data_IF_735086303816
#
_entry.id   IF_735086303816
#
_cell.length_a   1.000
_cell.length_b   1.000
_cell.length_c   1.000
_cell.angle_alpha   90.00
_cell.angle_beta   90.00
_cell.angle_gamma   90.00
#
_symmetry.space_group_name_H-M   'P 1'
#
loop_
_entity.id
_entity.type
_entity.pdbx_description
1 polymer ?
#
# COMPACT_ATOMS: atom_id res chain seq x y z
N UNK A 1 39.45 14.35 19.31
CA UNK A 1 39.65 12.94 18.91
C UNK A 1 38.34 12.02 18.96
N UNK A 2 38.52 11.97 20.19
CA UNK A 2 37.41 10.29 20.50
C UNK A 2 36.05 10.63 19.59
N UNK A 3 35.45 11.31 19.12
CA UNK A 3 34.07 11.00 19.17
C UNK A 3 34.19 10.86 16.93
N UNK A 4 35.59 11.11 16.47
CA UNK A 4 35.87 10.66 15.25
C UNK A 4 36.42 9.51 15.55
N UNK A 5 36.78 8.90 16.31
CA UNK A 5 37.24 7.33 16.04
C UNK A 5 35.85 6.32 16.51
N UNK A 6 35.08 7.02 17.19
CA UNK A 6 33.63 6.08 17.49
C UNK A 6 32.99 6.13 16.39
N UNK A 7 32.59 7.18 15.78
CA UNK A 7 32.38 7.68 14.51
C UNK A 7 32.39 6.29 13.28
N UNK A 8 33.75 6.64 12.96
CA UNK A 8 34.71 5.24 11.94
C UNK A 8 34.80 3.80 12.35
N UNK A 9 34.64 3.48 13.65
CA UNK A 9 34.08 2.17 14.69
C UNK A 9 33.19 1.88 14.47
N UNK A 10 32.34 2.83 14.85
CA UNK A 10 30.39 2.57 14.23
C UNK A 10 30.09 2.20 13.07
N UNK A 11 30.85 3.02 12.08
CA UNK A 11 30.72 2.47 10.97
C UNK A 11 31.17 1.08 10.17
N UNK A 12 32.36 1.11 10.66
CA UNK A 12 32.72 -0.45 10.01
C UNK A 12 32.27 -1.20 11.32
N UNK A 13 31.59 -1.47 12.22
CA UNK A 13 30.69 -2.16 12.99
C UNK A 13 29.77 -2.25 12.07
N UNK A 14 28.74 -1.45 11.86
CA UNK A 14 27.74 -1.46 11.12
C UNK A 14 27.69 -2.32 9.65
N UNK A 15 29.00 -1.79 9.05
CA UNK A 15 29.30 -2.84 7.58
C UNK A 15 29.75 -4.00 7.89
N UNK A 16 30.03 -4.45 9.08
CA UNK A 16 30.68 -5.61 9.24
C UNK A 16 29.53 -6.98 9.29
N UNK A 17 28.43 -5.87 10.21
CA UNK A 17 27.18 -6.42 10.90
C UNK A 17 26.19 -6.41 9.38
N UNK A 18 26.86 -5.73 8.81
CA UNK A 18 25.54 -6.10 7.43
C UNK A 18 25.99 -7.18 6.44
N UNK A 19 27.32 -6.98 6.09
CA UNK A 19 28.20 -7.99 5.47
C UNK A 19 27.41 -9.36 5.96
N UNK A 20 27.47 -9.74 6.99
CA UNK A 20 27.45 -11.29 7.98
C UNK A 20 25.45 -11.54 7.68
N UNK A 21 24.76 -10.62 7.93
CA UNK A 21 23.59 -10.35 7.73
C UNK A 21 23.17 -10.98 6.49
N UNK A 22 23.67 -10.30 5.46
CA UNK A 22 23.50 -10.86 3.96
C UNK A 22 24.46 -12.17 3.72
N UNK A 23 24.89 -12.82 4.62
CA UNK A 23 25.92 -14.24 4.36
C UNK A 23 25.51 -15.01 5.52
N UNK A 24 24.28 -15.38 5.81
CA UNK A 24 23.89 -16.17 7.00
C UNK A 24 24.90 -17.79 6.59
N UNK A 25 25.62 -18.39 5.86
CA UNK A 25 26.15 -19.29 5.56
C UNK A 25 27.15 -18.90 6.62
N UNK A 26 28.39 -17.23 6.95
CA UNK A 26 29.16 -17.66 7.51
C UNK A 26 28.93 -17.17 8.80
N UNK A 27 27.56 -17.23 9.64
CA UNK A 27 27.09 -17.54 10.68
C UNK A 27 26.32 -18.54 11.13
N UNK A 28 26.13 -19.44 10.19
CA UNK A 28 25.30 -21.28 10.38
C UNK A 28 26.01 -21.54 12.01
N UNK A 29 27.47 -21.68 12.02
CA UNK A 29 28.29 -22.39 13.24
C UNK A 29 27.75 -21.40 14.74
N UNK A 30 27.54 -20.12 14.41
CA UNK A 30 26.99 -19.60 15.56
C UNK A 30 25.38 -19.61 15.65
N UNK A 31 24.93 -19.42 14.73
CA UNK A 31 23.33 -20.07 14.89
C UNK A 31 23.18 -21.87 15.45
N UNK A 32 24.02 -22.35 15.11
CA UNK A 32 23.82 -23.93 15.82
C UNK A 32 23.56 -24.46 17.20
N UNK A 33 24.28 -23.29 18.03
CA UNK A 33 23.99 -23.58 19.30
C UNK A 33 23.77 -22.47 19.71
N UNK A 34 22.91 -21.80 18.94
CA UNK A 34 21.63 -20.82 19.77
C UNK A 34 20.54 -21.14 20.45
N UNK A 35 20.22 -20.72 21.58
CA UNK A 35 19.21 -21.07 22.37
C UNK A 35 17.74 -19.77 21.88
N UNK A 36 16.95 -19.92 21.76
CA UNK A 36 15.99 -19.30 21.16
C UNK A 36 15.86 -17.62 21.72
N UNK A 37 16.70 -17.40 22.79
CA UNK A 37 16.47 -15.79 23.52
C UNK A 37 17.86 -15.53 22.94
N UNK A 38 18.27 -15.84 22.35
CA UNK A 38 19.74 -14.78 22.45
C UNK A 38 19.58 -13.65 21.07
N UNK A 39 20.09 -12.36 21.34
CA UNK A 39 20.22 -11.17 20.69
C UNK A 39 21.11 -11.92 19.60
N UNK A 40 20.55 -11.36 18.15
CA UNK A 40 21.73 -11.13 16.91
C UNK A 40 22.74 -10.81 16.92
N UNK A 41 23.61 -10.77 16.10
CA UNK A 41 24.96 -10.07 16.27
C UNK A 41 24.65 -8.91 15.71
N UNK A 42 23.56 -8.32 15.02
CA UNK A 42 22.83 -7.17 14.48
C UNK A 42 22.03 -6.37 15.55
N UNK A 43 21.53 -7.00 16.65
CA UNK A 43 20.39 -6.35 17.47
C UNK A 43 21.97 -6.16 18.46
N UNK A 44 22.34 -6.56 18.72
CA UNK A 44 23.49 -6.55 20.07
C UNK A 44 24.37 -5.06 19.26
N UNK A 45 25.18 -5.23 17.94
CA UNK A 45 25.32 -3.85 17.34
C UNK A 45 24.63 -3.10 17.23
N UNK A 46 23.35 -3.09 17.67
CA UNK A 46 22.43 -2.05 17.24
C UNK A 46 22.10 -1.29 18.62
N UNK A 47 22.26 -2.17 20.00
CA UNK A 47 22.61 -1.84 21.16
C UNK A 47 23.64 -0.69 21.41
N UNK A 48 24.69 -1.19 20.82
CA UNK A 48 25.78 -0.78 21.28
C UNK A 48 25.77 1.01 20.59
N UNK A 49 26.13 0.84 19.58
CA UNK A 49 25.59 2.30 18.87
C UNK A 49 24.70 3.37 19.04
N UNK A 50 23.46 2.07 19.45
CA UNK A 50 22.39 3.31 20.91
C UNK A 50 22.74 3.51 22.21
N UNK A 51 23.58 3.18 22.56
CA UNK A 51 24.06 3.68 23.76
C UNK A 51 25.16 5.10 23.10
N UNK A 52 25.71 4.96 22.50
CA UNK A 52 26.63 5.68 22.24
C UNK A 52 25.46 7.05 21.40
N UNK A 53 24.70 7.00 20.29
CA UNK A 53 23.40 7.28 19.96
C UNK A 53 22.81 8.73 21.14
N UNK A 54 22.63 7.42 22.49
CA UNK A 54 21.97 8.59 23.51
C UNK A 54 22.78 9.03 24.25
N UNK A 55 24.23 8.93 24.38
CA UNK A 55 25.51 9.77 24.86
C UNK A 55 25.34 11.11 24.19
N UNK A 56 25.60 10.89 22.89
CA UNK A 56 25.65 12.17 22.08
C UNK A 56 24.39 13.02 22.18
N UNK A 57 23.53 12.51 21.80
CA UNK A 57 21.78 13.07 22.64
C UNK A 57 21.71 14.27 23.23
N UNK A 58 22.39 13.55 24.70
CA UNK A 58 22.19 14.53 25.87
C UNK A 58 23.34 14.67 26.33
N UNK A 59 24.12 15.18 25.15
CA UNK A 59 25.58 16.38 25.37
C UNK A 59 24.75 17.90 25.68
N UNK A 60 25.06 18.24 26.66
CA UNK A 60 24.58 20.08 27.21
C UNK A 60 25.53 20.62 26.24
N UNK A 61 26.06 20.39 25.42
CA UNK A 61 27.24 21.05 24.94
C UNK A 61 26.62 22.14 24.06
N UNK A 62 25.51 21.62 23.53
CA UNK A 62 24.53 22.57 22.42
C UNK A 62 23.40 22.72 22.67
N UNK A 63 22.40 24.00 22.67
CA UNK A 63 21.18 24.29 22.92
C UNK A 63 20.70 23.13 22.05
N UNK A 64 19.02 23.09 21.62
CA UNK A 64 17.95 22.35 21.05
C UNK A 64 18.18 23.39 19.92
N UNK A 65 18.07 23.99 19.54
CA UNK A 65 18.00 25.02 18.88
C UNK A 65 19.26 25.88 17.73
N UNK A 66 20.25 25.45 18.42
CA UNK A 66 21.42 26.15 18.02
C UNK A 66 22.24 24.75 16.85
N UNK A 67 23.47 25.36 16.12
CA UNK A 67 23.76 24.31 15.27
C UNK A 67 24.14 23.52 15.95
N UNK A 68 24.28 22.45 15.36
CA UNK A 68 24.99 21.08 16.54
C UNK A 68 26.49 21.55 16.45
N UNK A 69 27.22 21.26 17.98
CA UNK A 69 28.49 21.51 17.91
C UNK A 69 28.93 20.46 19.66
N UNK A 70 30.04 19.83 18.85
CA UNK A 70 30.65 18.86 20.61
C UNK A 70 29.79 17.62 20.11
N UNK A 71 29.52 16.36 21.09
CA UNK A 71 29.27 15.59 20.56
C UNK A 71 27.59 15.31 19.61
N UNK A 72 27.32 16.71 19.85
CA UNK A 72 25.38 16.21 18.93
C UNK A 72 25.72 16.18 17.73
N UNK A 73 27.04 16.71 17.02
CA UNK A 73 27.54 16.37 15.48
C UNK A 73 27.13 15.46 15.11
N UNK A 74 27.44 14.37 15.64
CA UNK A 74 27.24 12.55 15.41
C UNK A 74 25.87 12.14 15.58
N UNK A 75 24.72 12.90 16.04
CA UNK A 75 23.29 12.25 16.08
C UNK A 75 22.98 11.66 15.43
N UNK A 76 22.66 12.42 14.36
CA UNK A 76 21.98 11.72 13.40
C UNK A 76 22.55 10.63 12.46
N UNK A 77 23.91 11.06 12.48
CA UNK A 77 25.16 9.54 11.87
C UNK A 77 24.88 8.60 12.82
N UNK A 78 24.56 8.45 14.21
CA UNK A 78 24.73 7.00 14.89
C UNK A 78 23.18 6.98 15.13
N UNK A 79 22.43 7.43 14.60
CA UNK A 79 21.04 7.14 14.70
C UNK A 79 20.33 6.74 13.15
N UNK A 80 21.13 6.92 12.28
CA UNK A 80 21.29 6.01 10.58
C UNK A 80 21.65 4.61 10.68
N UNK A 81 22.77 4.48 11.46
CA UNK A 81 23.49 3.17 11.51
C UNK A 81 22.41 2.40 12.41
N UNK A 82 22.20 2.92 13.56
CA UNK A 82 20.95 2.42 14.62
C UNK A 82 19.95 1.77 13.47
N UNK A 83 19.19 2.71 12.82
CA UNK A 83 17.67 2.65 12.30
C UNK A 83 18.66 1.11 11.49
N UNK A 84 19.40 1.74 10.09
CA UNK A 84 19.97 0.88 9.07
C UNK A 84 20.23 -0.72 9.53
N UNK A 85 20.65 -0.87 11.06
CA UNK A 85 20.75 -2.20 11.48
C UNK A 85 19.11 -2.42 12.00
N UNK A 86 18.53 -2.16 12.75
CA UNK A 86 17.29 -2.39 12.89
C UNK A 86 16.21 -3.40 12.28
N UNK A 87 16.26 -2.02 11.02
CA UNK A 87 15.12 -2.53 9.46
C UNK A 87 16.08 -3.96 9.22
N UNK A 88 17.21 -3.88 9.23
CA UNK A 88 17.85 -5.11 8.62
C UNK A 88 17.52 -6.73 9.50
N UNK A 89 17.98 -5.98 10.64
CA UNK A 89 17.26 -7.78 11.29
C UNK A 89 15.80 -7.60 11.58
N UNK A 90 14.50 -6.92 10.66
CA UNK A 90 13.41 -7.02 10.92
C UNK A 90 12.80 -6.49 12.17
N UNK A 91 13.63 -6.03 12.93
CA UNK A 91 13.09 -5.31 14.73
C UNK A 91 12.44 -4.01 14.48
N UNK A 92 11.76 -3.76 13.83
CA UNK A 92 11.37 -2.09 12.99
C UNK A 92 10.64 -1.55 14.61
N UNK A 93 10.25 -1.98 15.26
CA UNK A 93 9.88 -1.59 16.23
C UNK A 93 10.44 -0.77 17.26
N UNK A 94 11.70 -1.26 17.60
CA UNK A 94 12.65 -0.67 18.05
C UNK A 94 12.93 0.77 18.15
N UNK A 95 13.11 1.20 16.16
CA UNK A 95 13.39 2.02 15.82
C UNK A 95 12.38 3.45 16.83
N UNK A 96 10.70 2.85 16.75
CA UNK A 96 10.09 4.09 18.07
C UNK A 96 11.08 4.85 18.79
N UNK A 97 11.35 4.21 19.68
CA UNK A 97 12.60 4.90 20.93
C UNK A 97 13.58 6.19 20.17
N UNK A 98 13.68 6.00 19.01
CA UNK A 98 14.96 6.68 18.46
C UNK A 98 13.99 7.99 17.63
N UNK A 99 12.94 7.94 16.99
CA UNK A 99 12.59 8.73 16.42
C UNK A 99 11.76 9.83 17.47
N UNK A 100 11.27 8.85 18.89
CA UNK A 100 10.71 9.78 20.15
C UNK A 100 11.36 10.50 20.49
N UNK A 101 13.10 10.22 21.23
CA UNK A 101 14.21 11.04 21.70
C UNK A 101 14.86 11.86 20.68
N UNK A 102 14.72 11.65 19.33
CA UNK A 102 15.01 12.85 18.18
C UNK A 102 14.27 13.59 18.23
N UNK A 103 12.70 13.50 18.61
CA UNK A 103 11.87 14.40 18.54
C UNK A 103 12.05 15.42 19.73
N UNK A 104 12.13 15.08 20.66
CA UNK A 104 11.96 15.60 22.38
C UNK A 104 13.60 16.73 22.52
N UNK A 105 14.96 16.09 21.77
CA UNK A 105 15.85 16.45 22.37
C UNK A 105 16.73 16.99 21.27
N UNK A 106 16.78 16.29 19.77
CA UNK A 106 17.78 16.91 18.80
C UNK A 106 17.33 18.13 18.22
N UNK A 107 18.58 18.84 17.89
CA UNK A 107 18.32 19.94 16.86
C UNK A 107 17.93 19.32 15.68
N UNK A 108 17.13 20.56 14.93
CA UNK A 108 16.40 20.73 14.05
C UNK A 108 17.32 19.79 12.75
N UNK A 109 16.25 18.84 12.06
CA UNK A 109 16.89 18.07 10.69
C UNK A 109 17.84 19.18 10.12
N UNK A 110 16.98 20.19 9.56
CA UNK A 110 17.66 20.86 8.50
C UNK A 110 19.30 21.65 8.85
N UNK A 111 19.90 21.33 10.45
CA UNK A 111 21.14 21.94 10.42
C UNK A 111 22.07 20.72 10.23
N UNK A 112 21.65 19.15 9.51
CA UNK A 112 22.48 18.01 9.57
C UNK A 112 22.89 18.12 8.07
N UNK A 113 23.79 17.74 7.68
CA UNK A 113 24.03 17.29 6.34
C UNK A 113 23.13 16.09 5.73
N UNK A 114 22.96 16.58 4.24
CA UNK A 114 22.15 16.62 3.29
C UNK A 114 22.16 14.50 2.88
N UNK A 115 22.75 14.06 2.98
CA UNK A 115 22.90 12.52 3.22
C UNK A 115 22.68 12.10 4.78
N UNK A 116 22.89 12.91 5.89
CA UNK A 116 22.26 12.23 6.92
C UNK A 116 21.04 12.86 7.32
N UNK A 117 20.24 13.75 6.46
CA UNK A 117 18.90 14.06 6.54
C UNK A 117 18.00 13.04 5.99
N UNK A 118 18.20 12.75 4.20
CA UNK A 118 17.93 11.47 3.66
C UNK A 118 17.87 10.67 4.13
N UNK A 119 18.63 9.79 4.66
CA UNK A 119 18.80 8.63 5.21
C UNK A 119 18.03 8.62 6.24
N UNK A 120 18.23 9.43 7.34
CA UNK A 120 16.74 9.48 8.27
C UNK A 120 15.29 9.40 7.85
N UNK A 121 14.99 10.80 7.01
CA UNK A 121 13.79 10.62 6.65
C UNK A 121 13.41 9.43 5.84
N UNK A 122 14.22 8.82 5.29
CA UNK A 122 14.08 7.36 4.43
C UNK A 122 13.34 6.59 5.09
N UNK A 123 14.42 5.88 6.85
CA UNK A 123 13.83 5.17 7.10
C UNK A 123 12.68 5.37 8.18
N UNK A 124 12.28 7.05 8.62
CA UNK A 124 11.23 7.27 9.49
C UNK A 124 9.82 7.08 8.72
N UNK A 125 10.20 7.06 7.17
CA UNK A 125 8.80 6.85 6.42
C UNK A 125 8.32 5.42 6.08
N UNK A 126 9.52 4.65 6.18
CA UNK A 126 9.02 3.53 5.91
C UNK A 126 8.67 3.04 7.43
N UNK A 127 8.98 3.47 9.08
CA UNK A 127 8.38 2.84 10.00
C UNK A 127 7.24 3.41 9.83
N UNK A 128 6.63 4.75 9.25
CA UNK A 128 5.53 5.24 9.00
C UNK A 128 4.74 4.15 8.10
N UNK A 129 5.18 4.14 7.16
CA UNK A 129 4.34 2.98 6.46
C UNK A 129 4.20 1.74 6.89
N UNK A 130 5.27 1.41 7.88
CA UNK A 130 4.74 0.23 7.97
C UNK A 130 3.98 0.01 9.62
N UNK A 131 3.94 1.14 10.36
CA UNK A 131 2.26 1.48 11.15
C UNK A 131 1.32 2.20 10.20
N UNK A 132 1.17 1.93 9.15
CA UNK A 132 0.03 2.16 8.37
C UNK A 132 -0.13 3.83 8.03
N UNK A 133 0.56 4.61 8.83
CA UNK A 133 0.43 5.89 8.63
C UNK A 133 1.00 6.78 7.36
N UNK A 134 0.46 6.20 5.66
CA UNK A 134 1.05 6.69 4.87
C UNK A 134 0.81 8.08 4.42
N UNK A 135 0.10 9.19 5.25
CA UNK A 135 0.39 10.30 4.58
C UNK A 135 1.89 11.03 5.35
N UNK A 136 2.15 10.28 6.50
CA UNK A 136 3.56 10.59 7.16
C UNK A 136 4.38 10.08 6.89
N UNK A 137 4.13 8.92 6.21
CA UNK A 137 5.28 8.15 5.24
C UNK A 137 5.41 8.64 3.85
N UNK A 138 4.39 9.14 3.38
CA UNK A 138 4.59 10.01 2.08
C UNK A 138 5.38 11.51 2.04
N UNK A 139 4.81 12.21 3.48
CA UNK A 139 5.85 13.39 3.22
C UNK A 139 7.13 13.40 3.82
N UNK A 140 7.80 12.50 4.57
CA UNK A 140 8.90 12.10 4.22
C UNK A 140 10.03 11.12 3.23
N UNK A 141 9.18 10.67 2.75
CA UNK A 141 9.96 10.09 1.61
C UNK A 141 10.11 10.96 0.42
N UNK A 142 9.07 12.10 0.23
CA UNK A 142 8.86 12.99 -1.35
C UNK A 142 10.06 13.84 -0.84
N UNK A 143 10.64 14.29 0.70
CA UNK A 143 11.23 15.19 1.14
C UNK A 143 12.49 14.78 0.86
N UNK A 144 12.57 12.98 1.22
CA UNK A 144 14.13 12.67 1.26
C UNK A 144 14.40 12.43 -0.68
N UNK A 145 13.25 11.93 -1.38
CA UNK A 145 13.37 12.25 -2.96
C UNK A 145 14.02 13.61 -3.55
N UNK A 146 13.15 14.27 -2.81
CA UNK A 146 13.58 15.73 -3.77
C UNK A 146 14.99 16.22 -2.66
N UNK A 147 15.67 16.28 -1.81
CA UNK A 147 16.78 16.12 -1.19
C UNK A 147 17.78 15.46 -2.14
N UNK A 148 17.52 14.11 -2.93
CA UNK A 148 18.21 13.17 -3.35
C UNK A 148 18.89 13.52 -4.76
N UNK A 149 20.35 13.97 -5.52
CA UNK A 149 20.73 14.33 -6.15
C UNK A 149 20.13 12.95 -7.48
N UNK A 150 19.95 13.41 -8.48
CA UNK A 150 19.74 12.81 -9.77
C UNK A 150 20.39 11.61 -10.22
N UNK A 151 21.84 11.48 -10.32
CA UNK A 151 22.67 10.70 -10.15
C UNK A 151 22.72 9.70 -9.51
N UNK A 152 22.33 10.03 -8.16
CA UNK A 152 22.45 8.77 -7.31
C UNK A 152 20.93 7.62 -7.19
N UNK A 153 20.55 7.43 -8.79
CA UNK A 153 19.64 6.19 -9.25
C UNK A 153 19.58 5.44 -8.30
N UNK A 154 20.04 4.60 -7.59
CA UNK A 154 19.71 3.67 -6.82
C UNK A 154 19.12 4.03 -5.37
N UNK A 155 19.23 5.23 -4.72
CA UNK A 155 19.10 5.68 -3.66
C UNK A 155 17.74 6.28 -4.36
N UNK A 156 17.19 7.26 -5.16
CA UNK A 156 15.82 7.82 -5.43
C UNK A 156 15.13 6.23 -5.79
N UNK A 157 15.51 5.11 -6.34
CA UNK A 157 14.95 3.83 -6.43
C UNK A 157 13.99 3.57 -5.73
N UNK A 158 15.14 3.57 -4.26
CA UNK A 158 14.78 2.78 -3.13
C UNK A 158 14.20 3.56 -2.86
N UNK A 159 13.56 5.46 -2.51
CA UNK A 159 13.20 5.61 -1.84
C UNK A 159 11.39 5.82 -2.53
N UNK A 160 11.23 5.72 -4.16
CA UNK A 160 10.54 5.49 -4.88
C UNK A 160 9.66 4.20 -4.44
N UNK A 161 10.32 3.55 -4.24
CA UNK A 161 9.67 1.86 -3.79
C UNK A 161 9.10 2.51 -2.81
N UNK A 162 8.98 2.97 -1.92
CA UNK A 162 8.00 3.07 -0.71
C UNK A 162 7.14 4.08 -0.53
N UNK A 163 7.76 5.40 -1.69
CA UNK A 163 6.69 6.55 -1.91
C UNK A 163 5.87 6.20 -2.84
N UNK A 164 6.19 5.69 -4.13
CA UNK A 164 5.21 4.98 -4.96
C UNK A 164 3.57 4.15 -3.91
N UNK A 165 4.08 3.23 -3.34
CA UNK A 165 2.36 2.83 -2.72
C UNK A 165 2.22 3.38 -1.56
N UNK A 166 2.81 4.38 -1.06
CA UNK A 166 2.28 5.73 -0.02
C UNK A 166 1.33 6.29 -0.25
N UNK A 167 1.31 6.80 -1.72
CA UNK A 167 0.62 7.63 -2.42
C UNK A 167 -0.59 6.91 -3.26
N UNK A 168 -0.23 5.62 -3.64
CA UNK A 168 -1.30 4.42 -3.66
C UNK A 168 -2.54 4.68 -2.95
N UNK A 169 -2.06 4.13 -1.98
CA UNK A 169 -3.04 3.75 -0.64
C UNK A 169 -3.24 5.30 -0.16
N UNK A 170 -3.47 6.35 -0.82
CA UNK A 170 -3.43 7.80 -0.90
C UNK A 170 -4.85 8.05 -1.62
N UNK A 171 -4.76 7.37 -2.77
CA UNK A 171 -5.45 7.41 -3.71
C UNK A 171 -4.95 8.34 -5.13
N UNK A 172 -3.55 8.18 -4.83
CA UNK A 172 -2.58 9.48 -5.53
C UNK A 172 -1.49 8.09 -6.93
N UNK A 173 -2.46 8.15 -7.72
CA UNK A 173 -1.31 7.26 -8.67
C UNK A 173 -0.07 8.05 -8.95
N UNK A 174 1.23 7.36 -9.68
CA UNK A 174 2.40 8.02 -10.14
C UNK A 174 1.90 8.33 -11.70
N UNK A 175 2.49 10.02 -12.09
CA UNK A 175 2.35 10.53 -13.32
C UNK A 175 3.19 9.79 -14.33
N UNK A 176 3.14 9.36 -15.43
CA UNK A 176 3.59 9.15 -16.39
C UNK A 176 5.20 9.45 -16.84
N UNK A 177 5.35 10.65 -16.20
CA UNK A 177 6.61 12.00 -16.54
C UNK A 177 7.57 11.20 -15.14
N UNK A 178 6.85 10.50 -13.89
CA UNK A 178 7.66 9.69 -12.93
C UNK A 178 7.81 8.74 -13.34
N UNK A 179 7.08 7.79 -13.82
CA UNK A 179 7.43 6.25 -14.79
C UNK A 179 8.73 6.28 -15.45
N UNK A 180 8.74 7.35 -16.02
CA UNK A 180 9.75 7.79 -17.33
C UNK A 180 11.17 8.13 -16.96
N UNK A 181 11.42 8.08 -15.24
CA UNK A 181 12.36 8.59 -15.05
C UNK A 181 13.24 7.18 -14.78
N UNK A 182 14.99 7.19 -14.37
CA UNK A 182 15.56 5.67 -14.52
C UNK A 182 15.41 5.31 -13.20
N UNK A 183 15.19 6.14 -12.49
CA UNK A 183 14.66 5.52 -11.35
C UNK A 183 13.55 4.87 -10.56
N UNK A 184 12.92 5.09 -11.86
CA UNK A 184 11.34 4.44 -12.09
C UNK A 184 11.34 3.15 -13.17
N UNK A 185 12.22 2.80 -13.93
CA UNK A 185 11.84 1.70 -14.59
C UNK A 185 11.21 0.30 -14.07
N UNK A 186 12.34 -0.06 -13.43
CA UNK A 186 12.12 -1.58 -12.74
C UNK A 186 10.62 -1.40 -11.87
N UNK A 187 10.48 -0.21 -11.07
CA UNK A 187 9.36 0.00 -10.58
C UNK A 187 7.58 0.21 -11.26
N UNK A 188 8.40 0.57 -12.13
CA UNK A 188 6.89 0.68 -13.23
C UNK A 188 6.36 -0.85 -13.35
N UNK A 189 7.12 -1.54 -13.59
CA UNK A 189 6.56 -3.10 -14.07
C UNK A 189 5.57 -3.60 -12.75
N UNK A 190 6.47 -3.58 -11.80
CA UNK A 190 5.51 -3.85 -10.48
C UNK A 190 3.84 -3.24 -9.92
N UNK A 191 4.71 -1.90 -10.04
CA UNK A 191 3.09 -0.56 -9.62
C UNK A 191 2.03 -0.33 -10.68
N UNK A 192 2.64 -0.32 -11.82
CA UNK A 192 1.86 0.22 -13.22
C UNK A 192 0.33 -0.66 -13.39
N UNK A 193 0.76 -1.74 -12.90
CA UNK A 193 -0.59 -3.04 -13.24
C UNK A 193 -1.25 -2.92 -11.90
N UNK A 194 -0.99 -2.78 -11.26
CA UNK A 194 -1.61 -2.96 -9.52
C UNK A 194 -2.64 -1.00 -9.26
N UNK A 195 -1.51 -0.07 -9.93
CA UNK A 195 -2.82 0.98 -10.43
C UNK A 195 -3.74 0.82 -11.70
N UNK A 196 -3.39 -0.03 -12.38
CA UNK A 196 -4.43 -0.25 -13.34
C UNK A 196 -5.36 -1.24 -12.38
N UNK A 197 -5.31 -2.13 -11.89
CA UNK A 197 -6.19 -2.86 -11.30
C UNK A 197 -7.13 -1.95 -9.68
N UNK A 198 -6.43 -1.13 -9.11
CA UNK A 198 -7.23 -0.03 -8.36
C UNK A 198 -8.38 0.50 -8.56
N UNK A 199 -7.64 1.70 -10.36
CA UNK A 199 -8.46 2.20 -11.00
C UNK A 199 -9.83 1.46 -11.41
N UNK A 200 -9.39 0.04 -12.26
CA UNK A 200 -10.60 -0.47 -12.98
C UNK A 200 -11.37 -1.10 -11.83
N UNK A 201 -11.14 -1.41 -10.42
CA UNK A 201 -11.69 -2.42 -9.45
C UNK A 201 -11.84 -3.48 -9.95
N UNK A 202 -10.58 -4.20 -10.52
CA UNK A 202 -10.54 -5.17 -11.03
C UNK A 202 -9.05 -6.40 -9.64
N UNK A 203 -9.73 -6.70 -9.55
CA UNK A 203 -9.86 -7.65 -8.35
C UNK A 203 -8.53 -9.06 -8.55
N UNK A 204 -9.09 -9.63 -9.66
CA UNK A 204 -8.18 -10.60 -10.58
C UNK A 204 -7.01 -10.11 -10.70
N UNK A 205 -6.65 -9.10 -11.41
CA UNK A 205 -5.31 -8.66 -11.94
C UNK A 205 -4.35 -8.08 -10.71
N UNK A 206 -5.51 -7.58 -9.52
CA UNK A 206 -4.69 -7.13 -8.68
C UNK A 206 -3.83 -8.82 -7.98
N UNK A 207 -4.56 -9.83 -7.59
CA UNK A 207 -4.23 -11.03 -7.02
C UNK A 207 -3.32 -11.68 -7.93
N UNK A 208 -2.58 -12.19 -9.50
CA UNK A 208 -2.19 -12.29 -10.23
C UNK A 208 -1.20 -11.62 -10.25
N UNK A 209 -1.17 -10.25 -10.11
CA UNK A 209 0.22 -9.24 -10.45
C UNK A 209 0.94 -9.03 -8.70
N UNK A 210 0.37 -9.24 -7.80
CA UNK A 210 0.69 -9.99 -6.74
C UNK A 210 1.39 -11.04 -6.27
N UNK A 211 1.06 -12.32 -7.10
CA UNK A 211 1.49 -13.34 -6.99
C UNK A 211 2.55 -13.53 -7.59
N UNK A 212 2.62 -12.53 -9.03
CA UNK A 212 3.87 -12.65 -10.09
C UNK A 212 4.98 -12.09 -9.17
N UNK A 213 4.63 -11.40 -8.25
CA UNK A 213 5.59 -10.40 -7.47
C UNK A 213 5.80 -10.40 -6.39
N UNK A 214 5.32 -11.89 -5.93
CA UNK A 214 5.26 -12.30 -4.11
C UNK A 214 6.33 -11.77 -3.29
N UNK A 215 7.57 -12.66 -3.95
CA UNK A 215 8.62 -12.98 -3.18
C UNK A 215 9.28 -11.41 -3.24
N UNK A 216 9.48 -10.54 -4.21
CA UNK A 216 9.89 -9.07 -4.06
C UNK A 216 9.00 -7.93 -3.00
N UNK A 217 8.10 -8.54 -3.06
CA UNK A 217 6.82 -7.70 -2.37
C UNK A 217 7.61 -7.73 -1.14
N UNK A 218 7.37 -9.26 -0.56
CA UNK A 218 7.74 -9.71 0.48
C UNK A 218 8.50 -8.87 1.34
N UNK A 219 9.82 -9.28 0.86
CA UNK A 219 10.99 -9.10 1.23
C UNK A 219 11.35 -7.66 1.31
N UNK A 220 10.78 -6.73 0.55
CA UNK A 220 10.13 -5.15 0.74
C UNK A 220 9.12 -4.86 1.66
N UNK A 221 8.89 -6.08 2.21
CA UNK A 221 7.69 -5.17 3.23
C UNK A 221 6.55 -5.09 2.78
N UNK A 222 5.95 -4.99 1.13
CA UNK A 222 4.63 -4.03 0.81
C UNK A 222 3.52 -5.09 0.41
N UNK A 223 4.37 -6.65 0.52
CA UNK A 223 3.11 -7.40 0.19
C UNK A 223 1.65 -7.31 0.82
N UNK A 224 1.67 -7.45 1.80
CA UNK A 224 0.04 -7.59 3.66
C UNK A 224 -0.04 -5.98 3.23
N UNK A 225 0.32 -4.66 3.39
CA UNK A 225 0.10 -3.67 3.22
C UNK A 225 -0.85 -3.51 2.06
N UNK A 226 -0.67 -3.87 1.00
CA UNK A 226 -0.98 -3.67 -0.24
C UNK A 226 -1.82 -4.57 -0.71
N UNK A 227 -2.35 -6.16 -0.37
CA UNK A 227 -3.35 -6.78 -0.51
C UNK A 227 -4.34 -6.35 0.35
N UNK A 228 -4.30 -6.35 1.79
CA UNK A 228 -5.51 -5.42 2.79
C UNK A 228 -5.71 -4.28 2.15
N UNK A 229 -4.88 -2.94 1.77
CA UNK A 229 -5.12 -1.70 2.69
C UNK A 229 -5.68 -1.14 1.03
N UNK A 230 -5.59 -1.89 0.23
CA UNK A 230 -5.93 -1.33 -1.52
C UNK A 230 -7.28 -1.97 -1.34
N UNK A 231 -7.90 -2.89 -0.95
CA UNK A 231 -9.12 -3.25 -1.14
C UNK A 231 -10.39 -2.56 -0.84
N UNK A 232 -10.61 -1.27 -0.34
CA UNK A 232 -11.35 -0.33 -0.48
C UNK A 232 -11.54 0.55 -1.54
N UNK A 233 -10.68 0.58 -2.09
CA UNK A 233 -10.21 1.65 -3.31
C UNK A 233 -10.75 0.71 -4.49
N UNK A 234 -10.73 -0.60 -4.56
CA UNK A 234 -10.91 -1.75 -5.48
C UNK A 234 -12.78 -1.89 -5.58
N UNK A 235 -13.12 -1.75 -4.15
CA UNK A 235 -14.56 -2.37 -3.62
C UNK A 235 -15.05 -0.83 -4.79
N UNK A 236 -14.77 0.46 -3.80
CA UNK A 236 -14.88 1.79 -4.74
C UNK A 236 -14.90 1.40 -6.33
N UNK A 237 -13.71 1.62 -6.97
CA UNK A 237 -14.01 1.52 -8.12
C UNK A 237 -14.96 0.21 -8.91
N UNK A 238 -14.95 -0.98 -8.48
CA UNK A 238 -16.04 -1.87 -8.85
C UNK A 238 -17.56 -1.22 -8.56
N UNK A 239 -18.34 -0.78 -7.39
CA UNK A 239 -19.00 -0.17 -7.62
C UNK A 239 -19.71 1.21 -8.27
N UNK A 240 -18.48 1.92 -8.53
CA UNK A 240 -18.82 3.27 -9.36
C UNK A 240 -18.60 2.56 -10.88
N UNK A 241 -18.03 1.40 -11.16
CA UNK A 241 -18.26 0.39 -12.58
C UNK A 241 -19.28 -0.09 -12.60
N UNK A 242 -20.28 -0.56 -11.88
CA UNK A 242 -21.20 -1.48 -11.74
C UNK A 242 -22.17 -0.11 -12.01
N UNK A 243 -21.91 0.98 -11.27
CA UNK A 243 -23.27 1.99 -11.17
C UNK A 243 -23.19 2.74 -12.71
N UNK A 244 -22.36 3.03 -13.56
CA UNK A 244 -22.01 3.33 -14.73
C UNK A 244 -22.70 2.45 -15.75
N UNK A 245 -22.71 1.33 -15.12
CA UNK A 245 -23.24 0.26 -16.54
C UNK A 245 -24.38 -0.28 -15.79
N UNK A 246 -25.27 0.05 -14.97
CA UNK A 246 -27.05 0.11 -14.45
C UNK A 246 -27.75 0.88 -14.24
N UNK A 247 -27.05 2.57 -14.39
CA UNK A 247 -27.48 3.34 -13.79
C UNK A 247 -28.32 4.24 -14.90
N UNK A 248 -29.66 4.12 -15.10
CA UNK A 248 -30.37 4.77 -16.03
C UNK A 248 -31.04 6.33 -15.49
N UNK A 249 -30.58 7.53 -16.23
CA UNK A 249 -31.11 8.46 -15.60
C UNK A 249 -32.48 8.68 -16.04
N UNK A 250 -33.30 9.52 -15.29
CA UNK A 250 -34.99 9.71 -15.49
C UNK A 250 -34.85 10.56 -16.26
N UNK A 251 -35.89 10.11 -17.81
CA UNK A 251 -36.31 10.35 -18.68
C UNK A 251 -36.67 12.46 -19.01
N UNK A 252 -36.93 12.56 -17.65
CA UNK A 252 -38.12 13.65 -17.33
C UNK A 252 -37.17 14.61 -16.41
N UNK A 253 -36.48 15.76 -16.90
CA UNK A 253 -35.86 16.72 -16.19
C UNK A 253 -36.26 17.12 -15.07
N UNK A 254 -37.83 17.36 -14.38
CA UNK A 254 -38.13 17.31 -13.40
C UNK A 254 -38.20 16.33 -12.42
N UNK A 255 -37.94 14.87 -12.35
CA UNK A 255 -38.12 13.97 -11.83
C UNK A 255 -37.22 14.46 -10.94
N UNK A 256 -37.70 14.07 -9.28
CA UNK A 256 -37.06 14.04 -7.91
C UNK A 256 -36.26 13.12 -7.91
N UNK A 257 -36.30 11.69 -8.17
CA UNK A 257 -35.76 10.27 -8.13
C UNK A 257 -34.48 10.82 -8.05
N UNK A 258 -34.24 9.97 -6.64
CA UNK A 258 -32.48 9.60 -6.03
C UNK A 258 -32.02 8.94 -7.44
N UNK A 259 -30.64 9.06 -7.46
CA UNK A 259 -29.67 8.58 -8.34
C UNK A 259 -29.38 7.18 -7.14
N UNK A 260 -29.58 6.02 -7.25
CA UNK A 260 -29.39 5.05 -6.68
C UNK A 260 -28.29 4.14 -7.63
N UNK A 261 -27.88 3.30 -6.64
CA UNK A 261 -27.08 2.21 -7.07
C UNK A 261 -28.25 0.76 -6.53
N UNK A 262 -28.39 -0.59 -6.70
CA UNK A 262 -29.26 -1.33 -6.52
C UNK A 262 -27.96 -2.28 -6.54
N UNK A 263 -28.03 -3.21 -4.86
CA UNK A 263 -27.04 -3.78 -4.37
C UNK A 263 -26.96 -5.18 -4.82
N UNK A 264 -28.26 -5.42 -5.78
CA UNK A 264 -28.14 -7.00 -6.09
C UNK A 264 -27.28 -6.56 -7.71
N UNK A 265 -26.84 -5.49 -8.29
CA UNK A 265 -26.55 -6.16 -9.30
C UNK A 265 -24.95 -5.66 -8.88
N UNK A 266 -24.50 -5.51 -7.72
CA UNK A 266 -23.11 -5.61 -7.17
C UNK A 266 -22.69 -6.40 -6.41
N UNK A 267 -23.65 -7.01 -6.22
CA UNK A 267 -23.62 -8.89 -5.42
C UNK A 267 -23.30 -9.90 -6.69
N UNK A 268 -24.28 -9.57 -7.57
CA UNK A 268 -23.92 -9.70 -8.83
C UNK A 268 -22.73 -9.77 -9.33
N UNK A 269 -22.32 -8.78 -9.57
CA UNK A 269 -21.09 -8.31 -9.76
C UNK A 269 -19.78 -9.26 -9.24
N UNK A 270 -19.97 -9.02 -7.94
CA UNK A 270 -19.14 -9.53 -7.11
C UNK A 270 -18.80 -10.97 -6.59
N UNK A 271 -20.09 -11.77 -6.95
CA UNK A 271 -20.18 -13.13 -6.71
C UNK A 271 -19.66 -13.82 -8.25
N UNK A 272 -19.41 -12.96 -9.65
CA UNK A 272 -18.61 -13.65 -10.71
C UNK A 272 -17.59 -13.25 -10.54
N UNK A 273 -16.83 -12.10 -9.68
CA UNK A 273 -15.13 -11.85 -9.55
C UNK A 273 -14.77 -12.96 -8.42
N UNK A 274 -15.70 -13.38 -7.60
CA UNK A 274 -15.02 -14.28 -6.79
C UNK A 274 -14.93 -15.82 -7.37
N UNK A 275 -16.11 -15.38 -8.35
CA UNK A 275 -16.32 -17.93 -9.09
C UNK A 275 -14.92 -17.67 -10.07
N UNK A 276 -14.45 -15.97 -10.38
CA UNK A 276 -13.33 -15.88 -11.55
C UNK A 276 -11.71 -15.83 -10.93
N UNK A 277 -11.98 -15.46 -9.69
CA UNK A 277 -10.68 -16.06 -8.46
C UNK A 277 -10.49 -16.87 -8.35
N UNK A 278 -11.85 -17.74 -8.18
CA UNK A 278 -11.41 -19.65 -7.95
C UNK A 278 -11.22 -19.93 -8.86
N UNK A 279 -10.73 -19.84 -10.49
CA UNK A 279 -10.73 -20.88 -11.75
C UNK A 279 -11.63 -20.66 -12.48
N UNK A 280 -13.20 -20.35 -12.46
CA UNK A 280 -14.24 -19.98 -13.59
C UNK A 280 -13.52 -19.68 -14.66
N UNK A 281 -14.21 -19.97 -15.71
CA UNK A 281 -14.02 -19.84 -16.84
C UNK A 281 -14.92 -18.18 -17.21
N UNK A 282 -15.24 -18.07 -18.64
CA UNK A 282 -16.03 -17.29 -18.86
C UNK A 282 -16.55 -18.77 -19.99
N UNK A 283 -18.04 -19.11 -19.93
CA UNK A 283 -18.60 -20.20 -20.57
C UNK A 283 -18.35 -19.63 -22.51
N UNK A 284 -17.89 -18.72 -22.75
CA UNK A 284 -17.79 -18.25 -24.36
C UNK A 284 -16.60 -17.54 -24.39
N UNK A 285 -15.52 -18.21 -23.90
CA UNK A 285 -13.83 -17.21 -24.11
C UNK A 285 -14.36 -17.25 -25.58
N UNK A 286 -14.88 -16.70 -26.73
CA UNK A 286 -14.60 -16.99 -28.23
C UNK A 286 -15.14 -18.15 -28.73
N UNK A 287 -15.64 -18.37 -30.14
CA UNK A 287 -15.59 -19.77 -30.56
C UNK A 287 -13.92 -20.92 -30.81
N UNK A 288 -13.64 -21.76 -30.35
CA UNK A 288 -12.59 -22.59 -30.83
C UNK A 288 -12.78 -22.33 -32.39
N UNK A 289 -11.22 -21.41 -32.38
CA UNK A 289 -11.14 -21.47 -34.44
C UNK A 289 -12.08 -23.10 -34.58
N UNK A 290 -12.87 -21.97 -35.98
CA UNK A 290 -14.12 -23.09 -36.62
C UNK A 290 -13.01 -23.88 -37.63
N UNK A 291 -13.35 -25.38 -36.97
CA UNK A 291 -12.80 -26.13 -38.11
C UNK A 291 -13.42 -26.23 -39.72
N UNK A 292 -12.66 -26.00 -40.47
CA UNK A 292 -12.49 -25.66 -41.88
C UNK A 292 -13.88 -26.49 -42.44
N UNK A 293 -14.05 -27.56 -41.81
CA UNK A 293 -15.29 -28.76 -42.74
C UNK A 293 -16.88 -28.41 -41.50
N UNK A 294 -16.86 -27.65 -40.62
CA UNK A 294 -17.97 -27.66 -39.87
C UNK A 294 -19.05 -26.10 -40.66
N UNK A 295 -20.17 -26.69 -40.80
CA UNK A 295 -21.11 -25.82 -40.92
C UNK A 295 -21.74 -24.74 -40.38
N UNK A 296 -21.80 -23.55 -40.48
CA UNK A 296 -22.36 -22.09 -39.61
C UNK A 296 -23.11 -22.99 -39.26
N UNK A 297 -24.59 -23.07 -39.82
CA UNK A 297 -25.54 -24.09 -39.39
C UNK A 297 -25.91 -24.70 -38.65
N UNK A 298 -24.92 -25.86 -38.51
CA UNK A 298 -24.56 -27.25 -37.57
C UNK A 298 -24.43 -26.89 -36.54
N UNK A 299 -23.68 -25.58 -36.41
CA UNK A 299 -23.04 -25.17 -34.84
C UNK A 299 -24.05 -24.25 -34.48
N UNK A 300 -25.10 -23.96 -34.70
CA UNK A 300 -25.62 -23.10 -34.38
C UNK A 300 -26.86 -23.94 -33.92
N UNK A 301 -27.43 -25.16 -35.01
CA UNK A 301 -27.94 -25.91 -34.36
C UNK A 301 -27.92 -26.92 -32.95
N UNK A 302 -26.28 -27.20 -32.69
CA UNK A 302 -26.03 -27.93 -31.92
C UNK A 302 -25.86 -26.86 -30.70
N UNK A 303 -25.25 -25.34 -30.81
CA UNK A 303 -25.64 -24.82 -29.33
C UNK A 303 -26.81 -24.40 -29.03
N UNK A 304 -27.60 -24.65 -30.28
CA UNK A 304 -29.23 -24.59 -29.45
C UNK A 304 -29.84 -25.74 -28.93
N UNK A 305 -28.99 -26.60 -29.53
CA UNK A 305 -29.84 -28.30 -28.71
C UNK A 305 -28.83 -28.53 -27.31
N UNK A 306 -27.61 -28.28 -27.58
CA UNK A 306 -26.95 -28.60 -26.06
C UNK A 306 -27.89 -27.56 -24.85
N UNK A 307 -28.88 -27.78 -24.63
CA UNK A 307 -29.66 -27.08 -23.64
C UNK A 307 -28.89 -27.05 -22.81
N UNK A 308 -28.18 -25.18 -22.16
CA UNK A 308 -27.98 -24.47 -21.79
C UNK A 308 -29.11 -25.08 -20.68
N UNK A 309 -29.54 -25.59 -19.33
CA UNK A 309 -30.21 -25.87 -18.32
C UNK A 309 -29.73 -24.26 -18.24
N UNK A 310 -30.82 -23.18 -17.80
CA UNK A 310 -30.63 -21.84 -17.69
C UNK A 310 -30.03 -21.90 -16.44
N UNK A 311 -28.68 -22.02 -16.15
CA UNK A 311 -27.48 -22.46 -14.92
C UNK A 311 -27.61 -20.74 -14.99
N UNK A 312 -27.56 -20.51 -13.23
CA UNK A 312 -27.68 -19.16 -12.58
C UNK A 312 -26.13 -18.82 -12.94
N UNK A 313 -25.62 -18.71 -13.96
CA UNK A 313 -23.93 -18.42 -13.81
C UNK A 313 -23.67 -18.51 -15.51
N UNK A 314 -23.01 -17.67 -15.70
CA UNK A 314 -22.15 -17.20 -17.10
C UNK A 314 -21.40 -17.80 -17.51
N UNK A 315 -20.79 -18.56 -16.08
CA UNK A 315 -19.25 -19.50 -15.94
C UNK A 315 -19.01 -20.50 -16.20
N UNK A 316 -18.28 -21.22 -16.68
CA UNK A 316 -17.82 -22.73 -16.87
C UNK A 316 -17.41 -23.11 -15.64
N UNK A 317 -17.12 -24.09 -15.18
CA UNK A 317 -16.49 -24.76 -14.22
C UNK A 317 -15.34 -25.35 -14.38
N UNK A 318 -13.90 -24.88 -13.41
CA UNK A 318 -12.50 -24.93 -13.72
C UNK A 318 -12.25 -26.26 -14.26
N UNK A 319 -11.52 -26.45 -15.06
CA UNK A 319 -11.18 -28.28 -15.33
C UNK A 319 -10.50 -28.77 -14.55
N UNK A 320 -9.95 -28.29 -13.63
CA UNK A 320 -9.15 -28.85 -12.45
C UNK A 320 -9.13 -28.75 -11.24
N UNK A 321 -10.75 -28.39 -10.82
CA UNK A 321 -11.93 -28.02 -9.97
C UNK A 321 -11.81 -26.64 -9.54
N UNK A 322 -11.94 -26.36 -8.19
CA UNK A 322 -12.16 -24.67 -7.46
C UNK A 322 -10.47 -24.41 -7.11
N UNK A 323 -9.87 -23.36 -7.76
CA UNK A 323 -8.84 -23.42 -7.09
C UNK A 323 -9.30 -22.65 -5.46
N UNK A 324 -8.08 -23.36 -4.28
CA UNK A 324 -8.17 -23.07 -3.16
C UNK A 324 -7.34 -21.29 -2.80
N UNK A 325 -8.40 -20.22 -1.98
CA UNK A 325 -7.50 -19.17 -2.01
C UNK A 325 -7.10 -19.10 -0.79
N UNK A 326 -6.31 -18.28 -0.98
CA UNK A 326 -5.64 -17.61 0.37
C UNK A 326 -6.76 -16.78 1.49
N UNK A 327 -6.76 -16.53 2.59
CA UNK A 327 -8.11 -15.70 3.13
C UNK A 327 -7.93 -14.16 2.12
N UNK A 328 -6.85 -13.92 2.20
CA UNK A 328 -6.67 -12.60 1.42
C UNK A 328 -6.80 -12.43 -0.08
N UNK A 329 -6.88 -13.76 -0.38
CA UNK A 329 -7.30 -13.71 -2.26
C UNK A 329 -8.63 -13.65 -2.77
N UNK A 330 -9.80 -13.84 -2.01
CA UNK A 330 -10.92 -13.82 -2.01
C UNK A 330 -11.21 -12.65 -2.32
N UNK A 331 -12.93 -12.02 -2.45
CA UNK A 331 -13.79 -11.23 -2.89
C UNK A 331 -13.70 -10.39 -0.92
N UNK A 332 -14.19 -11.37 -0.23
CA UNK A 332 -14.19 -11.82 1.30
C UNK A 332 -13.31 -12.39 2.07
N UNK A 333 -13.66 -13.17 1.84
CA UNK A 333 -12.72 -14.31 2.89
C UNK A 333 -12.13 -15.08 1.89
N UNK A 334 -10.68 -15.81 1.53
CA UNK A 334 -10.63 -17.06 0.64
C UNK A 334 -11.73 -17.60 -0.63
N UNK A 335 -12.09 -18.56 0.29
CA UNK A 335 -13.70 -19.56 -0.98
C UNK A 335 -14.89 -19.09 -0.29
N UNK A 336 -15.15 -17.98 0.57
CA UNK A 336 -16.26 -17.87 1.42
C UNK A 336 -17.27 -17.08 0.10
N UNK A 337 -18.16 -17.86 -0.19
CA UNK A 337 -19.92 -17.63 -0.87
C UNK A 337 -19.62 -15.83 -0.63
N UNK A 338 -19.89 -15.13 -1.89
CA UNK A 338 -20.10 -13.24 -1.37
C UNK A 338 -21.60 -13.80 -0.95
N UNK A 339 -21.99 -12.73 -0.22
CA UNK A 339 -23.77 -12.61 0.41
C UNK A 339 -24.33 -11.35 0.31
N UNK A 340 -25.69 -11.19 0.31
CA UNK A 340 -25.73 -9.95 0.09
C UNK A 340 -25.81 -8.58 1.09
N UNK A 341 -25.75 -9.33 2.04
CA UNK A 341 -25.24 -8.59 3.47
C UNK A 341 -23.73 -8.39 3.72
N UNK A 342 -22.85 -9.02 3.15
CA UNK A 342 -21.19 -8.90 2.78
C UNK A 342 -20.88 -7.67 1.67
N UNK A 343 -21.78 -7.09 0.53
CA UNK A 343 -21.96 -6.05 -0.41
C UNK A 343 -22.27 -5.01 0.46
N UNK A 344 -23.68 -5.15 1.02
CA UNK A 344 -24.32 -4.10 2.00
C UNK A 344 -23.13 -3.79 2.93
N UNK A 345 -22.53 -4.08 3.97
CA UNK A 345 -21.47 -3.53 4.55
C UNK A 345 -20.16 -3.13 4.04
N UNK A 346 -19.79 -3.46 2.87
CA UNK A 346 -18.62 -3.63 2.09
C UNK A 346 -18.91 -1.61 2.14
N UNK A 347 -20.31 -1.52 1.24
CA UNK A 347 -20.60 -0.27 0.55
C UNK A 347 -21.05 0.88 2.38
N UNK A 348 -21.84 0.25 2.86
CA UNK A 348 -21.91 0.74 3.86
C UNK A 348 -20.16 1.39 5.04
N UNK A 349 -19.28 0.27 4.93
CA UNK A 349 -18.23 0.54 5.08
C UNK A 349 -17.28 1.93 4.38
N UNK A 350 -17.32 1.81 3.06
CA UNK A 350 -16.68 2.78 1.67
C UNK A 350 -17.28 4.12 2.45
N UNK A 351 -19.27 4.45 2.69
CA UNK A 351 -19.70 5.53 3.37
C UNK A 351 -18.82 6.23 4.36
N UNK A 352 -18.69 5.21 5.31
CA UNK A 352 -17.97 5.70 6.54
C UNK A 352 -16.90 6.46 6.62
N UNK A 353 -15.78 5.41 5.06
CA UNK A 353 -14.91 6.13 5.32
C UNK A 353 -14.70 7.54 4.18
N UNK A 354 -15.93 7.95 3.82
CA UNK A 354 -16.07 8.78 3.17
C UNK A 354 -15.89 8.29 1.24
N UNK A 355 -15.35 7.81 0.96
CA UNK A 355 -14.95 7.23 -0.02
C UNK A 355 -15.87 6.82 -1.15
N UNK A 356 -17.58 6.62 -0.54
CA UNK A 356 -19.00 6.60 -1.24
C UNK A 356 -19.78 7.89 -0.80
N UNK A 357 -20.45 8.74 -1.36
CA UNK A 357 -21.12 10.31 -0.88
C UNK A 357 -22.50 9.34 -0.94
N UNK A 358 -23.21 8.86 0.04
CA UNK A 358 -24.85 8.65 0.17
C UNK A 358 -25.16 8.04 1.10
N UNK A 359 -26.14 7.10 1.38
CA UNK A 359 -26.33 6.11 2.82
C UNK A 359 -26.96 5.03 1.95
N UNK A 360 -26.96 4.17 2.43
CA UNK A 360 -27.47 2.46 2.42
C UNK A 360 -28.78 2.73 2.95
N UNK A 361 -30.09 1.72 2.20
CA UNK A 361 -31.49 2.00 2.79
C UNK A 361 -31.53 0.55 2.38
N UNK A 362 -31.10 0.11 3.61
CA UNK A 362 -31.40 -1.17 4.16
C UNK A 362 -32.42 -2.05 3.34
N UNK A 363 -34.00 -1.54 3.89
CA UNK A 363 -35.19 -2.27 3.29
C UNK A 363 -35.47 -2.31 2.17
N UNK A 364 -34.64 -1.30 0.96
CA UNK A 364 -34.63 -1.40 -0.48
C UNK A 364 -33.51 -1.95 -1.06
N UNK A 365 -32.39 -2.53 -0.30
CA UNK A 365 -31.48 -2.82 -1.40
C UNK A 365 -30.70 -1.94 -1.74
N UNK A 366 -30.93 -0.68 -1.40
CA UNK A 366 -29.86 0.39 -2.33
C UNK A 366 -29.20 1.22 -2.17
N UNK A 367 -28.18 1.52 -2.95
CA UNK A 367 -27.38 3.05 -2.26
C UNK A 367 -27.71 4.16 -2.86
N UNK A 368 -28.24 4.76 -1.95
CA UNK A 368 -28.73 6.77 -2.47
C UNK A 368 -27.55 7.43 -2.44
N UNK A 369 -27.66 8.46 -3.49
CA UNK A 369 -26.30 9.41 -3.76
C UNK A 369 -26.91 10.54 -3.49
N UNK A 370 -26.49 11.27 -2.22
CA UNK A 370 -26.85 12.93 -1.62
C UNK A 370 -25.58 13.40 -3.06
N UNK A 371 -26.62 14.89 -3.41
CA UNK A 371 -26.00 15.55 -4.04
C UNK A 371 -25.61 15.56 -5.55
N UNK A 372 -26.51 14.35 -6.16
CA UNK A 372 -26.80 13.93 -7.69
C UNK A 372 -27.35 15.37 -8.46
N UNK A 373 -28.32 16.09 -7.76
CA UNK A 373 -28.43 17.08 -8.91
C UNK A 373 -27.47 18.12 -8.99
N UNK A 374 -26.25 18.66 -8.24
CA UNK A 374 -25.58 19.78 -8.15
C UNK A 374 -24.42 19.71 -9.01
N UNK A 375 -23.85 18.29 -8.75
CA UNK A 375 -22.34 17.54 -9.04
C UNK A 375 -22.83 16.78 -10.05
N UNK A 376 -23.50 15.71 -10.43
CA UNK A 376 -24.31 15.16 -11.19
C UNK A 376 -23.70 13.68 -10.42
N UNK A 377 -24.26 12.37 -10.79
CA UNK A 377 -24.57 11.23 -9.99
C UNK A 377 -23.07 10.88 -9.72
N UNK A 378 -22.02 10.60 -10.39
CA UNK A 378 -20.83 10.14 -10.70
C UNK A 378 -20.04 10.44 -9.70
N UNK A 379 -20.19 12.14 -10.07
CA UNK A 379 -18.89 12.90 -8.86
C UNK A 379 -19.74 13.19 -7.63
N UNK A 380 -20.75 13.50 -7.49
CA UNK A 380 -21.45 12.98 -6.09
C UNK A 380 -21.65 11.90 -5.57
N UNK A 381 -21.48 10.91 -5.49
CA UNK A 381 -21.74 9.75 -5.31
C UNK A 381 -20.15 8.94 -5.27
N UNK A 382 -18.97 9.48 -6.08
CA UNK A 382 -17.92 8.80 -5.57
C UNK A 382 -16.71 9.40 -5.60
N UNK A 383 -16.59 10.48 -4.65
CA UNK A 383 -15.51 11.98 -4.48
C UNK A 383 -14.34 11.25 -4.62
N UNK A 384 -13.26 12.32 -4.61
CA UNK A 384 -11.66 11.96 -5.20
C UNK A 384 -11.21 11.51 -3.99
N UNK A 385 -10.82 10.75 -3.91
CA UNK A 385 -10.16 9.91 -2.87
C UNK A 385 -8.85 10.54 -2.17
N UNK A 386 -8.10 11.48 -2.76
CA UNK A 386 -6.77 12.33 -1.50
C UNK A 386 -7.67 12.96 -1.07
N UNK A 387 -8.61 13.86 -1.79
CA UNK A 387 -9.53 14.96 -1.22
C UNK A 387 -10.21 14.78 -0.10
N UNK A 388 -10.72 13.22 -0.09
CA UNK A 388 -11.89 12.89 0.85
C UNK A 388 -10.67 12.50 2.16
N UNK A 389 -9.59 11.48 2.01
CA UNK A 389 -8.81 11.31 2.88
C UNK A 389 -8.01 12.39 3.44
N UNK A 390 -7.97 13.62 2.82
CA UNK A 390 -7.02 14.64 3.35
C UNK A 390 -8.24 15.19 4.61
N UNK A 391 -9.67 15.58 3.91
CA UNK A 391 -10.41 16.39 4.67
C UNK A 391 -10.83 15.29 6.19
N UNK A 392 -11.40 14.28 6.22
CA UNK A 392 -11.31 13.44 6.61
C UNK A 392 -10.31 13.52 7.91
N UNK A 393 -8.91 13.51 7.53
CA UNK A 393 -7.72 13.76 8.59
C UNK A 393 -7.42 14.72 8.94
N UNK A 394 -8.55 16.23 8.37
CA UNK A 394 -8.86 17.24 9.27
C UNK A 394 -9.79 17.68 9.78
N UNK A 395 -10.87 16.10 9.91
CA UNK A 395 -12.03 16.88 10.64
C UNK A 395 -12.12 15.80 11.89
N UNK A 396 -11.19 14.58 12.28
CA UNK A 396 -11.35 13.84 13.34
C UNK A 396 -10.70 14.46 14.65
N UNK A 397 -9.83 15.35 14.32
CA UNK A 397 -9.29 15.60 16.16
C UNK A 397 -8.65 17.79 15.71
N UNK A 398 -9.28 18.10 16.72
CA UNK A 398 -9.02 19.83 16.65
C UNK A 398 -7.53 20.06 16.79
N UNK A 399 -6.97 19.21 17.27
CA UNK A 399 -5.65 19.84 17.87
C UNK A 399 -4.68 18.69 17.05
N UNK A 400 -4.96 18.02 16.20
CA UNK A 400 -4.10 17.13 14.82
C UNK A 400 -3.48 17.72 13.73
N UNK A 401 -2.18 17.84 13.75
CA UNK A 401 -2.21 18.01 12.11
C UNK A 401 -1.73 17.14 11.41
N UNK A 402 -2.44 16.84 10.42
CA UNK A 402 -2.05 15.79 9.31
C UNK A 402 -1.10 15.61 8.60
N UNK A 403 -0.45 16.75 8.94
CA UNK A 403 0.92 16.60 8.26
C UNK A 403 2.10 17.35 8.48
N UNK A 404 2.10 16.98 10.27
CA UNK A 404 3.27 16.93 11.62
C UNK A 404 3.09 15.25 11.55
N UNK A 405 4.55 15.38 11.37
CA UNK A 405 5.58 13.98 11.24
C UNK A 405 5.96 13.79 12.65
N UNK A 406 5.81 12.75 13.69
CA UNK A 406 6.44 12.57 14.58
C UNK A 406 7.83 12.10 14.22
N UNK A 407 8.99 12.34 15.11
CA UNK A 407 10.49 12.48 14.53
C UNK A 407 10.97 13.49 13.48
N UNK A 408 10.24 13.82 13.12
CA UNK A 408 11.08 15.06 12.34
C UNK A 408 10.84 16.66 12.60
N UNK A 409 11.19 17.02 13.46
CA UNK A 409 11.85 18.38 14.01
C UNK A 409 11.85 18.99 12.83
N UNK A 410 11.09 20.03 11.99
CA UNK A 410 10.80 20.62 11.26
C UNK A 410 11.44 22.62 11.74
N UNK A 411 11.95 23.06 11.20
CA UNK A 411 12.34 24.15 11.87
C UNK A 411 11.72 25.31 11.96
#
# INVERSE_FOLDING_TARGET
MLLKTSMSLSETLARLTMTLNRRPDLTRRMRAQDDDNRKSIAESSAEIIQKIFTTCLTDRSAGRSSRPEGKKVGVYMFANLVLKLLFACRRTQLAKMIFVNISTISPPLSLYPAAQRVTFLYYLGRFNFSNNHFRRAALCLEQAYLQTPAQLVSHRTNILTYLIPCNLLLGRFPSALLLQRPEANRLRDVFLPICQAVRSGNFILLQSHLAANETWLLEKGLLLTLTHRLRPLLWRALSRKVFLLTYVPPTDATSRKAATLDLAYLHTAAAYVQRRLEGWLPANPGARGRPPHVNAIYMRAVTNNAAQEPGETTLAPPPGGVLKLRPNEGMIWGNAQVTADDVEMMVATLVQQGLMHGFVAHGQQKFAIIGAKAKGPVLAGWPNVWQTIQERGKLHEEDFDFDEVPGWVKK
#
